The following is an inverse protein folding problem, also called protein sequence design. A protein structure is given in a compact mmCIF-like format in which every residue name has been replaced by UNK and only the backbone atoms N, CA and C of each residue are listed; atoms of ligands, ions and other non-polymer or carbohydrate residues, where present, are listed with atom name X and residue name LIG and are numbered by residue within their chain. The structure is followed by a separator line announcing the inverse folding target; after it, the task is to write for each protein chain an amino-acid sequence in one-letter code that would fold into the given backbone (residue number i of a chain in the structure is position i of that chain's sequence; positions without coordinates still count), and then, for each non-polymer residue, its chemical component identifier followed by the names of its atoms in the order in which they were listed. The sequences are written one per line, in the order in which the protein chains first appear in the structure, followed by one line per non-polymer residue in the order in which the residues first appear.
data_IF_321798869856
#
_entry.id   IF_321798869856
#
_cell.length_a   1.000
_cell.length_b   1.000
_cell.length_c   1.000
_cell.angle_alpha   90.00
_cell.angle_beta   90.00
_cell.angle_gamma   90.00
#
_symmetry.space_group_name_H-M   'P 1'
#
loop_
_entity.id
_entity.type
_entity.pdbx_description
1 polymer ?
#
# COMPACT_ATOMS: atom_id res chain seq x y z
N UNK A 1 2.41 22.43 39.91
CA UNK A 1 1.95 23.15 38.95
C UNK A 1 2.70 22.99 37.55
N UNK A 2 2.49 22.40 36.73
CA UNK A 2 3.20 21.70 35.32
C UNK A 2 2.56 22.93 34.61
N UNK A 3 3.81 23.81 34.70
CA UNK A 3 3.69 24.61 32.78
C UNK A 3 3.06 24.09 32.08
N UNK A 4 2.17 24.91 31.43
CA UNK A 4 1.47 24.48 29.85
C UNK A 4 2.78 24.29 28.69
N UNK A 5 2.67 23.75 27.60
CA UNK A 5 3.57 23.33 26.46
C UNK A 5 3.31 24.40 25.96
N UNK A 6 5.01 24.72 25.95
CA UNK A 6 4.83 26.24 25.10
C UNK A 6 5.08 26.03 23.48
N UNK A 7 3.54 26.64 22.62
CA UNK A 7 4.30 27.56 21.62
C UNK A 7 4.59 26.30 20.23
N UNK A 8 3.76 25.42 19.89
CA UNK A 8 4.35 25.15 18.42
C UNK A 8 4.08 26.12 17.76
N UNK A 9 4.12 26.88 17.63
CA UNK A 9 4.46 28.08 16.58
C UNK A 9 4.48 27.56 15.41
N UNK A 10 2.83 28.22 14.28
CA UNK A 10 2.83 27.68 13.03
C UNK A 10 3.79 27.95 11.69
N UNK A 11 4.64 29.15 12.05
CA UNK A 11 5.99 29.16 11.53
C UNK A 11 6.94 27.78 11.44
N UNK A 12 6.56 26.72 12.49
CA UNK A 12 7.84 25.79 12.84
C UNK A 12 7.20 24.36 11.97
N UNK A 13 5.60 24.42 11.58
CA UNK A 13 4.65 23.28 11.16
C UNK A 13 4.96 23.77 9.72
N UNK A 14 4.48 24.87 9.40
CA UNK A 14 4.93 25.28 7.93
C UNK A 14 6.59 25.07 7.03
N UNK A 15 7.34 25.57 7.79
CA UNK A 15 8.97 25.30 7.68
C UNK A 15 9.22 23.66 7.70
N UNK A 16 8.61 22.95 8.50
CA UNK A 16 8.77 21.41 8.65
C UNK A 16 8.42 20.86 7.06
N UNK A 17 6.94 21.72 7.01
CA UNK A 17 6.08 21.20 6.10
C UNK A 17 6.80 21.46 4.62
N UNK A 18 7.42 22.21 4.28
CA UNK A 18 8.55 22.85 3.54
C UNK A 18 9.66 22.23 3.28
N UNK A 19 10.33 21.90 4.06
CA UNK A 19 11.39 20.77 4.38
C UNK A 19 11.16 19.28 3.73
N UNK A 20 9.88 18.85 4.12
CA UNK A 20 9.03 17.74 4.15
C UNK A 20 9.16 16.91 3.00
N UNK A 21 8.31 18.03 2.43
CA UNK A 21 8.17 18.32 0.56
C UNK A 21 9.31 18.18 0.16
N UNK A 22 10.38 19.28 0.35
CA UNK A 22 11.51 19.06 -0.28
C UNK A 22 12.42 18.01 -0.56
N UNK A 23 12.50 16.89 0.85
CA UNK A 23 12.98 16.20 1.10
C UNK A 23 12.53 14.97 0.29
N UNK A 24 11.56 14.90 0.41
CA UNK A 24 10.33 13.71 -0.72
C UNK A 24 10.93 13.77 -2.11
N UNK A 25 11.04 15.38 -2.46
CA UNK A 25 10.92 15.45 -3.51
C UNK A 25 12.26 14.79 -4.16
N UNK A 26 13.20 15.06 -3.54
CA UNK A 26 14.47 15.02 -3.73
C UNK A 26 15.04 13.37 -3.80
N UNK A 27 13.97 12.59 -2.61
CA UNK A 27 14.25 11.52 -2.64
C UNK A 27 13.33 10.28 -3.77
N UNK A 28 12.62 10.88 -4.45
CA UNK A 28 11.49 10.63 -5.72
C UNK A 28 11.71 10.68 -7.00
N UNK A 29 13.43 11.46 -6.91
CA UNK A 29 13.99 11.75 -8.31
C UNK A 29 14.67 10.47 -9.20
N UNK A 30 14.76 10.78 -10.23
CA UNK A 30 15.07 9.53 -11.02
C UNK A 30 16.13 9.98 -12.01
N UNK A 31 16.82 10.88 -11.41
CA UNK A 31 18.12 11.14 -12.80
C UNK A 31 19.13 10.49 -12.14
N UNK A 32 19.72 9.59 -11.11
CA UNK A 32 20.62 8.71 -10.67
C UNK A 32 20.10 7.35 -10.26
N UNK A 33 21.32 6.53 -10.96
CA UNK A 33 21.08 4.87 -10.77
C UNK A 33 21.28 4.36 -9.56
N UNK A 34 21.60 5.49 -8.23
CA UNK A 34 21.83 4.90 -6.76
C UNK A 34 21.00 5.91 -6.36
N UNK A 35 19.56 6.59 -6.80
CA UNK A 35 18.74 7.33 -6.41
C UNK A 35 17.61 6.13 -5.70
N UNK A 36 17.42 7.18 -4.46
CA UNK A 36 16.30 6.61 -3.90
C UNK A 36 14.78 6.20 -4.47
N UNK A 37 14.32 6.85 -5.72
CA UNK A 37 13.42 6.75 -6.27
C UNK A 37 13.48 5.50 -7.12
N UNK A 38 14.67 5.54 -7.98
CA UNK A 38 15.05 4.83 -9.03
C UNK A 38 15.20 3.36 -8.84
N UNK A 39 15.51 3.13 -7.03
CA UNK A 39 16.01 1.69 -6.45
C UNK A 39 14.63 2.03 -5.64
N UNK A 40 13.17 2.45 -5.60
CA UNK A 40 12.37 2.14 -5.42
C UNK A 40 11.66 1.59 -6.43
N UNK A 41 11.51 2.30 -7.90
CA UNK A 41 10.72 1.43 -8.61
C UNK A 41 11.46 0.23 -9.20
N UNK A 42 13.02 -0.33 -9.69
CA UNK A 42 13.49 -1.07 -9.62
C UNK A 42 13.30 -2.53 -8.80
N UNK A 43 12.84 -1.96 -7.34
CA UNK A 43 12.39 -3.12 -6.43
C UNK A 43 10.59 -3.63 -6.97
N UNK A 44 10.05 -2.54 -7.09
CA UNK A 44 8.53 -2.83 -7.60
C UNK A 44 8.49 -3.60 -8.63
N UNK A 45 9.55 -3.27 -9.20
CA UNK A 45 9.71 -4.17 -10.73
C UNK A 45 9.67 -5.43 -11.10
N UNK A 46 10.60 -5.71 -9.92
CA UNK A 46 11.33 -6.47 -9.57
C UNK A 46 10.54 -7.79 -8.90
N UNK A 47 9.63 -6.73 -8.18
CA UNK A 47 8.49 -7.73 -7.14
C UNK A 47 7.03 -8.38 -7.93
N UNK A 48 6.84 -7.16 -9.17
CA UNK A 48 5.82 -7.49 -9.85
C UNK A 48 6.23 -8.66 -10.43
N UNK A 49 7.36 -8.78 -10.95
CA UNK A 49 7.75 -10.07 -12.14
C UNK A 49 7.60 -10.96 -11.31
N UNK A 50 8.19 -11.16 -10.12
CA UNK A 50 7.68 -11.99 -8.94
C UNK A 50 6.29 -12.52 -8.55
N UNK A 51 5.63 -11.58 -8.39
CA UNK A 51 4.09 -11.90 -8.43
C UNK A 51 3.31 -12.11 -9.57
N UNK A 52 4.14 -12.38 -10.73
CA UNK A 52 3.64 -12.65 -12.35
C UNK A 52 3.47 -13.87 -12.48
N UNK A 53 5.02 -14.74 -11.59
CA UNK A 53 4.65 -16.01 -11.34
C UNK A 53 4.04 -16.85 -11.24
N UNK A 54 2.76 -16.45 -10.34
CA UNK A 54 1.86 -16.92 -9.35
C UNK A 54 0.93 -16.16 -9.96
N UNK A 55 0.45 -14.94 -10.27
CA UNK A 55 -0.58 -14.57 -10.94
C UNK A 55 -0.05 -13.74 -12.00
N UNK A 56 -0.51 -14.75 -13.13
CA UNK A 56 0.31 -13.57 -14.75
C UNK A 56 -0.24 -12.59 -15.13
N UNK A 57 -1.65 -11.87 -14.31
CA UNK A 57 -2.38 -11.22 -14.67
C UNK A 57 -2.36 -9.74 -13.94
N UNK A 58 -1.29 -10.04 -13.02
CA UNK A 58 -1.28 -8.88 -12.13
C UNK A 58 -0.26 -7.66 -12.53
N UNK A 59 -0.54 -6.87 -12.00
CA UNK A 59 -0.44 -5.41 -12.47
C UNK A 59 0.06 -4.78 -11.45
N UNK A 60 0.95 -3.59 -11.78
CA UNK A 60 1.53 -2.66 -10.89
C UNK A 60 0.63 -1.35 -10.95
N UNK A 61 1.08 -0.18 -9.74
CA UNK A 61 0.57 1.17 -10.12
C UNK A 61 1.47 1.94 -9.66
N UNK A 62 2.24 2.97 -10.10
CA UNK A 62 2.29 3.58 -10.21
C UNK A 62 2.04 5.33 -9.66
N UNK A 63 2.08 5.98 -7.98
CA UNK A 63 2.01 7.11 -8.03
C UNK A 63 3.06 8.00 -7.96
N UNK A 64 2.42 8.82 -9.48
CA UNK A 64 3.81 10.06 -9.55
C UNK A 64 3.38 11.19 -8.83
N UNK A 65 4.50 12.09 -8.78
CA UNK A 65 3.79 13.38 -8.42
C UNK A 65 3.46 14.48 -9.38
N UNK A 66 3.96 14.66 -10.84
CA UNK A 66 3.59 15.77 -11.62
C UNK A 66 3.74 14.69 -13.21
N UNK A 67 3.11 15.49 -14.24
CA UNK A 67 2.88 14.98 -15.57
C UNK A 67 4.35 14.84 -15.89
N UNK A 68 5.33 15.30 -15.75
CA UNK A 68 6.72 15.09 -16.22
C UNK A 68 7.44 13.93 -15.74
N UNK A 69 7.25 13.91 -14.04
CA UNK A 69 7.78 13.03 -13.40
C UNK A 69 7.16 10.84 -14.40
N UNK A 70 5.98 10.89 -14.35
CA UNK A 70 4.91 10.48 -14.59
C UNK A 70 5.28 10.14 -15.98
N UNK A 71 5.48 10.92 -16.93
CA UNK A 71 6.27 10.31 -18.36
C UNK A 71 7.98 9.98 -18.01
N UNK A 72 8.43 10.45 -17.48
CA UNK A 72 9.66 9.71 -16.66
C UNK A 72 9.97 8.23 -16.71
N UNK A 73 8.76 8.12 -15.33
CA UNK A 73 8.31 6.82 -15.16
C UNK A 73 8.19 5.75 -16.13
N UNK A 74 7.51 6.74 -17.09
CA UNK A 74 6.94 5.83 -18.57
C UNK A 74 8.06 5.10 -19.12
N UNK A 75 9.02 6.06 -19.46
CA UNK A 75 9.93 5.83 -20.38
C UNK A 75 10.45 4.94 -19.85
N UNK A 76 11.20 5.07 -18.46
CA UNK A 76 11.89 3.84 -17.87
C UNK A 76 11.20 2.64 -18.10
N UNK A 77 10.29 2.20 -17.16
CA UNK A 77 9.28 1.43 -17.02
C UNK A 77 9.57 0.63 -18.86
N UNK A 78 9.43 1.54 -20.01
CA UNK A 78 9.10 0.64 -21.61
C UNK A 78 10.61 0.75 -21.58
N UNK A 79 11.32 1.24 -21.00
CA UNK A 79 12.71 0.69 -22.04
C UNK A 79 13.22 -0.09 -21.11
N UNK A 80 12.55 -0.74 -19.77
CA UNK A 80 13.09 -2.59 -18.94
C UNK A 80 11.96 -3.11 -19.24
N UNK A 81 11.06 -2.59 -20.83
CA UNK A 81 10.27 -4.05 -21.44
C UNK A 81 8.97 -3.93 -20.85
N UNK A 82 8.82 -3.03 -20.38
CA UNK A 82 7.53 -2.98 -19.26
C UNK A 82 6.23 -3.01 -20.72
N UNK A 83 4.75 -3.06 -20.35
CA UNK A 83 3.52 -2.25 -20.98
C UNK A 83 3.53 -1.76 -19.89
N UNK A 84 3.21 -0.12 -20.26
CA UNK A 84 2.76 0.80 -19.35
C UNK A 84 1.76 1.32 -19.84
N UNK A 85 0.70 1.72 -19.33
CA UNK A 85 -0.33 2.72 -19.79
C UNK A 85 -0.43 4.20 -18.36
N UNK A 86 -0.22 5.23 -18.96
CA UNK A 86 -0.20 6.61 -18.38
C UNK A 86 -1.85 7.27 -18.57
N UNK A 87 -2.20 7.63 -17.43
CA UNK A 87 -3.57 8.20 -17.01
C UNK A 87 -3.26 9.44 -16.33
N UNK A 88 -3.58 10.48 -16.81
CA UNK A 88 -3.52 11.38 -15.21
C UNK A 88 -5.19 12.13 -15.44
N UNK A 89 -5.57 12.57 -14.22
CA UNK A 89 -7.05 12.92 -13.77
C UNK A 89 -7.58 14.36 -15.08
N UNK A 90 -6.89 15.10 -15.53
CA UNK A 90 -7.15 16.02 -16.41
C UNK A 90 -7.40 15.40 -18.02
N UNK A 91 -6.70 14.25 -18.14
CA UNK A 91 -6.97 14.16 -19.55
C UNK A 91 -8.28 13.74 -20.45
N UNK A 92 -9.26 14.39 -21.41
CA UNK A 92 -9.98 13.51 -22.28
C UNK A 92 -9.59 12.22 -22.14
N UNK A 93 -10.70 11.76 -21.64
CA UNK A 93 -10.94 9.41 -21.95
C UNK A 93 -10.00 9.17 -20.87
N UNK A 94 -10.18 9.72 -19.61
CA UNK A 94 -9.03 9.20 -18.40
C UNK A 94 -9.91 7.84 -17.79
N UNK A 95 -10.98 7.56 -18.00
CA UNK A 95 -11.67 6.55 -17.63
C UNK A 95 -11.88 5.68 -18.60
N UNK A 96 -12.14 6.13 -20.10
CA UNK A 96 -11.58 4.81 -21.11
C UNK A 96 -10.17 4.18 -21.22
N UNK A 97 -9.29 5.08 -21.09
CA UNK A 97 -7.67 4.41 -20.47
C UNK A 97 -7.76 3.69 -19.45
N UNK A 98 -8.19 3.99 -18.68
CA UNK A 98 -8.80 3.25 -17.03
C UNK A 98 -9.20 1.77 -17.36
N UNK A 99 -10.47 1.93 -17.93
CA UNK A 99 -10.87 0.73 -18.56
C UNK A 99 -9.95 -0.20 -19.09
N UNK A 100 -9.23 0.14 -20.34
CA UNK A 100 -8.72 -0.30 -21.01
C UNK A 100 -7.81 -0.58 -19.99
N UNK A 101 -7.18 -0.37 -19.37
CA UNK A 101 -6.18 -1.07 -17.83
C UNK A 101 -6.36 -1.78 -17.73
N UNK A 102 -7.72 -1.93 -16.81
CA UNK A 102 -8.34 -2.78 -16.19
C UNK A 102 -9.03 -4.26 -16.75
N UNK A 103 -8.94 -4.04 -18.15
CA UNK A 103 -9.47 -5.92 -19.01
C UNK A 103 -7.97 -5.73 -19.83
N UNK A 104 -6.94 -4.61 -20.22
CA UNK A 104 -6.09 -4.96 -20.80
C UNK A 104 -4.92 -5.64 -20.00
N UNK A 105 -3.81 -5.71 -20.62
CA UNK A 105 -2.77 -6.62 -20.02
C UNK A 105 -1.00 -5.87 -20.02
N UNK A 106 -1.65 -4.54 -19.92
CA UNK A 106 -0.25 -3.45 -19.67
C UNK A 106 -0.22 -4.15 -17.96
N UNK A 107 1.46 -4.33 -17.90
CA UNK A 107 1.89 -4.46 -16.87
C UNK A 107 1.92 -3.33 -15.61
N UNK A 108 1.87 -2.23 -15.83
CA UNK A 108 2.42 -1.03 -15.28
C UNK A 108 0.64 0.11 -15.64
N UNK A 109 0.07 0.63 -14.65
CA UNK A 109 -0.17 1.91 -14.61
C UNK A 109 0.67 3.13 -13.76
N UNK A 110 0.76 4.19 -14.83
CA UNK A 110 1.24 5.59 -14.24
C UNK A 110 -0.02 6.27 -14.07
N UNK A 111 0.20 6.85 -12.85
CA UNK A 111 -1.14 8.30 -12.43
C UNK A 111 -0.41 9.20 -11.34
N UNK A 112 -0.76 10.60 -11.89
CA UNK A 112 -0.31 11.33 -11.16
C UNK A 112 -1.42 11.81 -10.16
N UNK A 113 -2.71 11.99 -9.74
CA UNK A 113 -3.59 11.51 -9.63
C UNK A 113 -3.95 10.45 -8.71
N UNK A 114 -5.25 10.15 -8.06
CA UNK A 114 -5.57 8.71 -7.85
C UNK A 114 -6.89 8.78 -8.92
N UNK A 115 -6.47 7.81 -9.82
CA UNK A 115 -7.11 7.66 -10.95
C UNK A 115 -8.54 7.55 -10.39
N UNK A 116 -9.74 8.17 -11.22
CA UNK A 116 -11.01 8.68 -11.14
C UNK A 116 -11.48 8.20 -10.31
N UNK A 117 -12.52 8.82 -9.37
CA UNK A 117 -13.76 8.17 -8.91
C UNK A 117 -14.44 6.51 -9.36
N UNK A 118 -14.44 5.74 -8.50
CA UNK A 118 -14.57 4.38 -9.28
C UNK A 118 -13.79 3.47 -10.14
N UNK A 119 -13.03 4.15 -9.94
CA UNK A 119 -11.55 2.88 -10.20
C UNK A 119 -11.33 1.89 -9.33
N UNK A 120 -11.78 0.35 -10.25
CA UNK A 120 -11.32 -0.82 -9.63
C UNK A 120 -9.95 -1.75 -10.43
N UNK A 121 -9.40 -1.75 -10.04
CA UNK A 121 -8.35 -2.98 -10.58
C UNK A 121 -7.64 -3.71 -9.71
N UNK A 122 -8.61 -4.68 -9.34
CA UNK A 122 -8.71 -6.05 -9.17
C UNK A 122 -6.94 -6.67 -8.88
N UNK A 123 -6.96 -6.73 -10.41
CA UNK A 123 -5.29 -7.45 -10.55
C UNK A 123 -3.97 -6.66 -9.95
N UNK A 124 -4.05 -5.31 -9.87
CA UNK A 124 -2.94 -5.11 -8.81
C UNK A 124 -2.46 -5.46 -7.56
N UNK A 125 -1.54 -5.28 -7.67
CA UNK A 125 -0.46 -6.15 -6.54
C UNK A 125 0.69 -5.52 -5.98
N UNK A 126 1.46 -4.76 -6.79
CA UNK A 126 2.09 -3.87 -6.59
C UNK A 126 2.29 -2.54 -6.84
N UNK A 127 2.22 -1.87 -5.72
CA UNK A 127 1.74 0.22 -5.78
C UNK A 127 3.91 0.54 -5.61
N UNK A 128 4.06 1.82 -5.83
CA UNK A 128 5.24 2.57 -5.97
C UNK A 128 4.63 3.55 -5.85
N UNK A 129 4.56 4.18 -4.60
CA UNK A 129 4.50 5.87 -4.66
C UNK A 129 5.49 6.43 -4.28
N UNK A 130 5.77 7.21 -5.30
CA UNK A 130 6.61 8.36 -6.02
C UNK A 130 6.02 9.55 -6.16
N UNK A 131 5.20 9.97 -5.13
CA UNK A 131 4.43 11.42 -4.80
C UNK A 131 5.21 12.14 -3.96
N UNK A 132 4.46 13.47 -3.85
CA UNK A 132 5.28 14.22 -2.68
C UNK A 132 4.01 14.83 -1.99
N UNK A 133 3.02 13.98 -2.17
CA UNK A 133 1.67 14.31 -1.84
C UNK A 133 1.47 12.94 -0.55
N UNK A 134 1.55 14.02 0.70
CA UNK A 134 1.25 12.51 1.70
C UNK A 134 0.13 12.48 2.97
N UNK A 135 -1.30 12.85 2.11
CA UNK A 135 -2.04 12.91 3.04
C UNK A 135 -2.70 11.57 3.30
N UNK A 136 -3.17 11.18 4.59
CA UNK A 136 -3.80 10.10 5.01
C UNK A 136 -4.82 9.08 3.95
N UNK A 137 -6.04 10.41 3.50
CA UNK A 137 -6.48 9.75 2.59
C UNK A 137 -5.89 9.35 1.27
N UNK A 138 -5.29 9.90 0.70
CA UNK A 138 -4.44 10.10 -0.75
C UNK A 138 -4.06 8.32 -0.47
N UNK A 139 -2.88 8.53 0.56
CA UNK A 139 -2.52 7.30 1.02
C UNK A 139 -3.02 5.84 0.71
N UNK A 140 -4.41 6.11 1.33
CA UNK A 140 -5.42 5.11 1.87
C UNK A 140 -6.07 4.61 0.70
N UNK A 141 -6.45 5.80 -0.09
CA UNK A 141 -7.62 5.69 -1.64
C UNK A 141 -6.29 4.55 -2.53
N UNK A 142 -5.15 5.14 -2.06
CA UNK A 142 -3.76 4.27 -3.05
C UNK A 142 -4.14 3.13 -3.18
N UNK A 143 -3.57 2.26 -1.96
CA UNK A 143 -3.60 1.37 -1.01
C UNK A 143 -4.88 0.01 -1.10
N UNK A 144 -5.75 0.72 -0.94
CA UNK A 144 -7.29 0.11 -1.11
C UNK A 144 -7.46 -0.20 -2.15
N UNK A 145 -7.48 0.34 -3.25
CA UNK A 145 -7.89 -0.01 -4.66
C UNK A 145 -6.74 -1.54 -4.98
N UNK A 146 -5.75 -1.69 -4.58
CA UNK A 146 -5.23 -3.00 -4.93
C UNK A 146 -5.47 -4.30 -4.21
N UNK A 147 -6.16 -3.72 -2.79
CA UNK A 147 -6.14 -5.19 -1.77
C UNK A 147 -7.79 -5.50 -2.12
N UNK A 148 -8.63 -5.17 -3.22
CA UNK A 148 -9.71 -5.22 -3.02
C UNK A 148 -9.85 -6.49 -3.84
N UNK A 149 -11.07 -6.94 -3.31
CA UNK A 149 -11.58 -8.57 -3.47
C UNK A 149 -12.96 -8.76 -4.43
N UNK A 150 -12.76 -9.01 -5.91
CA UNK A 150 -14.15 -9.64 -6.47
C UNK A 150 -13.88 -11.01 -6.24
N UNK A 151 -15.60 -11.35 -6.49
CA UNK A 151 -15.41 -12.73 -6.81
C UNK A 151 -15.32 -13.69 -7.43
N UNK A 152 -14.39 -13.15 -8.62
CA UNK A 152 -13.28 -13.60 -9.76
C UNK A 152 -11.70 -13.96 -8.73
N UNK A 153 -11.53 -13.42 -8.44
CA UNK A 153 -10.29 -13.05 -6.96
C UNK A 153 -10.41 -13.87 -6.36
N UNK A 154 -11.57 -14.20 -5.30
CA UNK A 154 -12.31 -14.90 -3.92
C UNK A 154 -12.12 -16.61 -4.65
N UNK A 155 -12.66 -17.02 -5.95
CA UNK A 155 -12.59 -17.75 -6.03
C UNK A 155 -10.96 -18.84 -6.94
N UNK A 156 -9.94 -17.93 -7.35
CA UNK A 156 -8.91 -18.00 -7.82
C UNK A 156 -7.51 -18.23 -6.52
N UNK A 157 -8.01 -16.95 -5.80
CA UNK A 157 -7.00 -17.10 -4.32
C UNK A 157 -7.44 -18.02 -3.45
N UNK A 158 -5.55 -18.38 -3.09
CA UNK A 158 -5.84 -19.64 -1.27
C UNK A 158 -5.78 -18.77 -0.13
N UNK A 159 -6.85 -19.09 0.51
CA UNK A 159 -7.37 -18.58 1.80
C UNK A 159 -5.82 -19.03 3.16
N UNK A 160 -5.09 -18.53 3.36
CA UNK A 160 -4.77 -16.79 3.16
C UNK A 160 -4.47 -16.05 1.56
N UNK A 161 -5.22 -14.71 1.12
CA UNK A 161 -4.83 -14.34 0.22
C UNK A 161 -2.91 -14.10 0.14
N UNK A 162 -2.41 -13.62 -1.17
CA UNK A 162 -1.58 -13.38 -1.41
C UNK A 162 -1.36 -12.06 -0.93
N UNK A 163 -0.37 -11.16 -0.13
CA UNK A 163 0.01 -10.09 0.09
C UNK A 163 0.39 -9.36 -1.26
N UNK A 164 -0.21 -7.93 -0.91
CA UNK A 164 -0.30 -6.90 -2.09
C UNK A 164 1.36 -5.49 -1.22
N UNK A 165 2.14 -5.26 -2.48
CA UNK A 165 2.74 -5.03 -1.78
C UNK A 165 2.95 -3.39 -2.46
N UNK A 166 3.34 -2.24 -1.01
CA UNK A 166 3.73 -1.11 -0.85
C UNK A 166 4.96 -0.66 -1.02
N UNK A 167 5.62 -0.24 -2.10
CA UNK A 167 7.21 0.61 -2.16
C UNK A 167 6.79 1.86 -2.30
N UNK A 168 7.38 3.02 -0.94
CA UNK A 168 7.10 4.04 -0.77
C UNK A 168 8.46 4.99 -0.04
N UNK A 169 9.16 5.99 -0.27
CA UNK A 169 10.25 6.46 0.86
C UNK A 169 9.89 6.16 1.98
N UNK A 170 11.08 6.46 2.42
CA UNK A 170 10.82 6.19 5.01
C UNK A 170 10.34 7.73 5.12
N UNK A 171 9.06 8.33 4.52
CA UNK A 171 8.47 9.37 5.68
C UNK A 171 7.94 9.10 6.67
N UNK A 172 7.92 8.93 7.59
CA UNK A 172 7.38 9.16 8.82
C UNK A 172 6.01 9.20 8.29
N UNK A 173 5.18 9.77 8.00
CA UNK A 173 3.77 10.11 7.83
C UNK A 173 3.41 8.62 7.09
N UNK A 174 3.98 8.42 5.71
CA UNK A 174 3.67 7.20 5.16
C UNK A 174 3.85 5.97 6.15
N UNK A 175 4.81 6.09 6.92
CA UNK A 175 5.49 4.87 7.66
C UNK A 175 4.12 4.83 9.00
N UNK A 176 3.90 6.17 9.33
CA UNK A 176 2.56 5.80 10.91
C UNK A 176 1.07 5.17 9.62
N UNK A 177 0.53 5.98 8.59
CA UNK A 177 -0.65 5.17 7.92
C UNK A 177 -0.27 3.59 7.65
N UNK A 178 0.72 3.27 7.18
CA UNK A 178 1.41 1.59 6.73
C UNK A 178 1.35 0.91 8.28
N UNK A 179 1.87 1.95 9.03
CA UNK A 179 1.61 0.71 10.33
C UNK A 179 -0.03 0.50 10.83
N UNK A 180 -0.81 1.37 11.12
CA UNK A 180 -2.44 1.41 11.51
C UNK A 180 -3.01 0.33 10.27
N UNK A 181 -2.51 0.83 8.46
CA UNK A 181 -3.11 -0.44 7.85
C UNK A 181 -2.87 -1.81 8.34
N UNK A 182 -1.45 -1.87 8.58
CA UNK A 182 -0.57 -3.52 8.57
C UNK A 182 -1.37 -4.62 9.69
N UNK A 183 -1.98 -3.80 11.04
CA UNK A 183 -2.38 -3.88 12.36
C UNK A 183 -3.61 -4.32 11.73
N UNK A 184 -4.84 -3.62 10.56
CA UNK A 184 -5.80 -4.00 10.10
C UNK A 184 -6.13 -5.69 10.13
N UNK A 185 -6.25 -6.68 10.66
CA UNK A 185 -6.16 -8.23 10.18
C UNK A 185 -6.96 -8.10 9.06
N UNK A 186 -6.58 -8.62 8.18
CA UNK A 186 -6.74 -9.12 7.18
C UNK A 186 -8.25 -10.44 7.29
N UNK A 187 -9.65 -9.45 6.74
CA UNK A 187 -10.86 -10.07 6.84
C UNK A 187 -11.56 -10.45 8.31
N UNK A 188 -11.73 -9.44 9.38
CA UNK A 188 -12.89 -9.47 10.25
C UNK A 188 -14.12 -8.66 10.07
N UNK A 189 -15.10 -8.87 9.11
CA UNK A 189 -16.12 -8.51 9.60
C UNK A 189 -16.68 -9.42 10.40
N UNK A 190 -16.59 -9.32 11.77
CA UNK A 190 -17.53 -9.61 12.32
C UNK A 190 -19.65 -9.47 12.36
N UNK A 191 -19.91 -10.12 11.66
CA UNK A 191 -21.75 -9.80 12.67
C UNK A 191 -21.76 -8.72 13.58
N UNK A 192 -22.15 -8.06 13.62
CA UNK A 192 -22.63 -6.98 14.62
C UNK A 192 -23.68 -8.02 15.16
N UNK A 193 -23.19 -8.92 16.40
CA UNK A 193 -24.07 -9.92 17.18
C UNK A 193 -25.20 -8.16 18.23
N UNK A 194 -26.24 -8.66 17.58
CA UNK A 194 -27.11 -7.84 18.53
C UNK A 194 -26.84 -8.43 19.90
N UNK A 195 -26.37 -7.48 20.81
CA UNK A 195 -26.45 -7.73 21.95
C UNK A 195 -27.51 -7.44 22.56
N UNK A 196 -28.47 -9.00 22.56
CA UNK A 196 -29.66 -9.65 23.90
C UNK A 196 -28.43 -9.36 25.24
N UNK A 197 -29.13 -8.64 25.76
CA UNK A 197 -28.22 -8.32 27.05
C UNK A 197 -29.19 -9.39 28.41
N UNK A 198 -28.46 -9.96 29.00
CA UNK A 198 -28.59 -10.75 30.05
C UNK A 198 -27.39 -10.86 31.18
N UNK A 199 -27.80 -10.54 31.96
CA UNK A 199 -26.91 -9.89 33.30
C UNK A 199 -26.74 -10.90 34.01
N UNK A 200 -24.95 -11.29 34.42
CA UNK A 200 -24.24 -12.13 34.88
C UNK A 200 -24.40 -12.69 36.57
N UNK A 201 -24.15 -14.47 36.15
CA UNK A 201 -24.12 -14.56 37.71
C UNK A 201 -22.97 -15.52 37.45
N UNK A 202 -21.72 -15.14 37.95
CA UNK A 202 -20.60 -15.78 39.35
C UNK A 202 -19.33 -16.94 38.25
N UNK A 203 -18.55 -16.14 38.04
CA UNK A 203 -17.09 -17.37 37.73
C UNK A 203 -16.03 -16.62 37.40
N UNK A 204 -14.73 -16.52 38.67
CA UNK A 204 -13.30 -15.86 38.15
C UNK A 204 -13.41 -17.11 37.03
N UNK A 205 -12.36 -16.29 35.90
CA UNK A 205 -11.35 -16.48 35.29
C UNK A 205 -10.47 -16.35 34.99
N UNK A 206 -9.01 -16.30 35.47
CA UNK A 206 -7.61 -16.23 35.56
C UNK A 206 -7.27 -16.28 33.78
N UNK A 207 -6.75 -15.01 33.20
CA UNK A 207 -6.26 -15.16 31.73
C UNK A 207 -5.04 -15.61 31.70
N UNK A 208 -4.77 -16.52 30.61
CA UNK A 208 -3.05 -16.82 30.56
C UNK A 208 -1.94 -15.82 30.17
N UNK A 209 -1.19 -15.66 30.89
CA UNK A 209 0.07 -14.50 30.76
C UNK A 209 1.27 -15.37 29.99
N UNK A 210 1.35 -14.88 28.21
CA UNK A 210 2.15 -15.63 27.64
C UNK A 210 4.00 -14.74 28.03
N UNK A 211 4.77 -15.58 28.04
CA UNK A 211 5.94 -14.99 28.03
C UNK A 211 6.17 -14.49 26.97
N UNK A 212 7.29 -13.61 27.03
CA UNK A 212 7.75 -12.61 25.83
C UNK A 212 9.24 -12.70 25.79
N UNK A 213 9.35 -13.73 25.28
CA UNK A 213 11.59 -13.93 24.92
C UNK A 213 11.90 -12.81 23.83
N UNK A 214 12.80 -12.26 23.90
CA UNK A 214 13.27 -11.14 23.51
C UNK A 214 15.13 -12.07 22.40
N UNK A 215 15.25 -12.20 21.39
CA UNK A 215 16.56 -12.73 21.01
C UNK A 215 16.97 -11.70 20.47
N UNK A 216 18.66 -10.79 20.69
CA UNK A 216 18.89 -10.24 19.85
C UNK A 216 19.60 -10.56 18.89
N UNK A 217 20.08 -9.52 18.13
CA UNK A 217 21.59 -9.22 17.14
C UNK A 217 21.08 -10.46 15.61
N UNK A 218 21.22 -9.48 14.62
CA UNK A 218 21.64 -10.23 13.35
C UNK A 218 20.76 -8.92 12.48
N UNK A 219 21.57 -8.19 11.65
CA UNK A 219 20.97 -7.08 10.70
C UNK A 219 20.10 -8.01 9.56
N UNK A 220 19.54 -6.98 9.25
CA UNK A 220 18.37 -7.37 7.70
C UNK A 220 17.71 -8.53 7.93
N UNK A 221 16.01 -8.61 8.34
CA UNK A 221 15.27 -9.17 8.49
C UNK A 221 14.07 -8.16 7.78
N UNK A 222 13.97 -8.54 6.42
CA UNK A 222 12.33 -8.73 6.02
C UNK A 222 11.77 -9.37 6.88
N UNK A 223 10.41 -8.64 7.65
CA UNK A 223 9.79 -9.01 8.36
C UNK A 223 8.56 -10.52 7.81
N UNK A 224 8.98 -11.34 7.95
CA UNK A 224 8.30 -12.78 7.35
C UNK A 224 7.25 -12.55 9.11
N UNK A 225 6.00 -12.50 8.16
CA UNK A 225 4.90 -12.78 9.47
C UNK A 225 4.35 -14.22 9.05
N UNK A 226 4.24 -15.01 10.14
CA UNK A 226 3.97 -16.18 10.37
C UNK A 226 2.39 -16.34 9.70
N UNK A 227 2.08 -16.80 8.74
CA UNK A 227 0.94 -17.18 7.98
C UNK A 227 -0.39 -17.56 9.10
N UNK A 228 -1.58 -17.20 9.18
CA UNK A 228 -1.70 -17.41 10.29
C UNK A 228 -2.83 -19.27 9.93
N UNK A 229 -2.77 -20.11 10.86
CA UNK A 229 -3.33 -21.52 10.43
C UNK A 229 -4.85 -21.54 10.21
N UNK A 230 -5.46 -21.73 9.35
CA UNK A 230 -6.73 -21.87 9.20
C UNK A 230 -7.46 -22.58 10.33
N UNK A 231 -8.41 -21.87 10.77
CA UNK A 231 -9.35 -22.70 11.79
C UNK A 231 -9.91 -23.89 11.37
N UNK A 232 -10.01 -25.43 12.32
CA UNK A 232 -9.80 -26.79 11.81
C UNK A 232 -11.29 -26.75 10.74
N UNK A 233 -12.25 -26.22 11.04
CA UNK A 233 -13.52 -26.36 10.51
C UNK A 233 -13.13 -25.60 8.89
N UNK A 234 -12.40 -25.18 8.59
CA UNK A 234 -12.02 -24.92 7.49
C UNK A 234 -11.14 -25.59 6.67
N UNK A 235 -10.39 -26.48 7.11
CA UNK A 235 -9.60 -27.51 6.47
C UNK A 235 -10.24 -28.92 5.57
N UNK A 236 -11.64 -28.98 5.65
CA UNK A 236 -12.10 -30.13 4.83
C UNK A 236 -13.17 -29.49 3.88
N UNK A 237 -12.73 -29.10 3.13
CA UNK A 237 -13.12 -28.97 1.37
C UNK A 237 -12.43 -29.21 0.66
#
# INVERSE_FOLDING_TARGET
EGMPDRDVSPLSAETRESWRARNLRRAIELGDDSGIGQQLLLRAQRKLKQVRMQHPNAAGLVIARDIDHAQAITTLLEEDGHRVDLVHSQESGAAERLNNFQKGSAQWLVSIDMCAEGFDAPRLRVIAYLTTVVTKSRFLQGITRAVRMTPELAAQEPTPRHPSFVYAPADPLLMGYARTWSLAEPYVIQPKQEQLVDVPSGGSWRGPSLPLEAVDDGASQLIRVRSPQLPGFLRQA
#
